data_IF_409757844166
#
_entry.id   IF_409757844166
#
_cell.length_a   1.000
_cell.length_b   1.000
_cell.length_c   1.000
_cell.angle_alpha   90.00
_cell.angle_beta   90.00
_cell.angle_gamma   90.00
#
_symmetry.space_group_name_H-M   'P 1'
#
loop_
_entity.id
_entity.type
_entity.pdbx_description
1 polymer ?
#
# COMPACT_ATOMS: atom_id res chain seq x y z
N UNK A 1 -3.77 10.24 35.84
CA UNK A 1 -1.94 10.69 36.39
C UNK A 1 -1.50 9.59 35.46
N UNK A 2 -2.09 8.11 35.71
CA UNK A 2 -1.55 7.08 34.17
C UNK A 2 -2.22 7.24 33.00
N UNK A 3 -3.13 7.64 32.89
CA UNK A 3 -4.32 7.39 32.09
C UNK A 3 -3.90 8.69 30.60
N UNK A 4 -3.22 10.15 31.10
CA UNK A 4 -3.05 10.71 30.44
C UNK A 4 -1.31 10.39 29.56
N UNK A 5 -0.51 9.72 30.86
CA UNK A 5 0.41 9.36 30.24
C UNK A 5 0.81 8.47 29.12
N UNK A 6 -0.38 7.60 29.03
CA UNK A 6 -0.60 6.35 28.49
C UNK A 6 -0.71 6.96 26.61
N UNK A 7 -2.08 8.28 27.08
CA UNK A 7 -2.59 8.83 25.53
C UNK A 7 -0.89 9.56 24.93
N UNK A 8 -0.10 9.78 25.82
CA UNK A 8 0.73 10.84 25.30
C UNK A 8 1.89 9.73 25.05
N UNK A 9 2.22 8.48 25.51
CA UNK A 9 3.28 7.64 25.06
C UNK A 9 2.51 6.88 23.87
N UNK A 10 1.19 7.03 23.50
CA UNK A 10 0.68 6.42 22.61
C UNK A 10 1.10 7.67 21.11
N UNK A 11 0.37 8.54 21.24
CA UNK A 11 0.87 10.28 20.67
C UNK A 11 2.50 10.07 20.27
N UNK A 12 3.50 9.97 20.82
CA UNK A 12 4.78 9.95 20.96
C UNK A 12 5.40 8.90 19.88
N UNK A 13 4.29 7.82 19.76
CA UNK A 13 4.34 6.69 19.03
C UNK A 13 4.31 6.57 18.00
N UNK A 14 2.81 7.51 17.75
CA UNK A 14 2.08 8.01 16.43
C UNK A 14 3.44 8.75 15.12
N UNK A 15 4.08 9.44 15.67
CA UNK A 15 5.13 10.13 15.24
C UNK A 15 6.74 9.12 15.19
N UNK A 16 6.55 8.02 14.79
CA UNK A 16 7.58 7.38 14.87
C UNK A 16 8.73 7.71 13.75
N UNK A 17 9.36 8.47 13.52
CA UNK A 17 10.36 9.37 12.80
C UNK A 17 11.23 8.37 12.19
N UNK A 18 11.27 7.21 12.40
CA UNK A 18 12.29 5.73 11.99
C UNK A 18 10.87 4.76 11.14
N UNK A 19 9.78 4.69 11.37
CA UNK A 19 8.99 4.18 10.71
C UNK A 19 8.94 4.99 9.29
N UNK A 20 8.59 6.41 9.67
CA UNK A 20 7.83 7.45 8.32
C UNK A 20 9.26 7.10 7.51
N UNK A 21 10.81 7.62 8.12
CA UNK A 21 11.56 7.15 7.09
C UNK A 21 11.81 5.52 6.58
N UNK A 22 11.57 4.55 7.14
CA UNK A 22 11.47 3.55 6.76
C UNK A 22 10.46 2.89 5.31
N UNK A 23 9.26 3.71 5.66
CA UNK A 23 8.26 3.70 4.67
C UNK A 23 8.63 4.60 3.42
N UNK A 24 9.46 5.73 3.63
CA UNK A 24 10.15 6.57 2.39
C UNK A 24 10.72 6.46 1.49
N UNK A 25 11.84 5.28 2.17
CA UNK A 25 12.80 4.37 1.51
C UNK A 25 12.31 2.92 0.98
N UNK A 26 11.52 2.44 1.23
CA UNK A 26 10.47 1.62 0.89
C UNK A 26 9.90 2.11 -0.78
N UNK A 27 9.34 3.26 -0.26
CA UNK A 27 8.43 3.92 -1.70
C UNK A 27 9.71 4.47 -2.51
N UNK A 28 10.36 4.76 -2.60
CA UNK A 28 11.64 5.29 -3.07
C UNK A 28 11.99 3.91 -4.02
N UNK A 29 12.53 2.89 -3.36
CA UNK A 29 13.32 1.70 -3.77
C UNK A 29 11.93 1.44 -4.92
N UNK A 30 10.68 1.49 -4.79
CA UNK A 30 9.44 0.95 -5.10
C UNK A 30 9.22 1.67 -6.43
N UNK A 31 9.60 3.13 -6.79
CA UNK A 31 8.98 4.21 -7.55
C UNK A 31 10.41 3.98 -8.38
N UNK A 32 12.24 3.84 -7.95
CA UNK A 32 12.88 3.25 -8.72
C UNK A 32 12.90 2.14 -9.46
N UNK A 33 12.38 0.86 -9.18
CA UNK A 33 11.86 -0.35 -9.68
C UNK A 33 11.02 0.14 -11.45
N UNK A 34 9.81 0.91 -10.76
CA UNK A 34 9.31 1.72 -12.35
C UNK A 34 10.16 2.05 -13.13
N UNK A 35 10.65 3.46 -12.46
CA UNK A 35 11.59 4.22 -13.41
C UNK A 35 12.88 3.72 -14.29
N UNK A 36 12.61 2.38 -13.65
CA UNK A 36 13.92 1.33 -14.34
C UNK A 36 13.31 0.49 -15.57
N UNK A 37 11.69 0.21 -15.50
CA UNK A 37 11.02 -0.52 -16.28
C UNK A 37 10.53 0.72 -17.21
N UNK A 38 9.77 1.49 -17.22
CA UNK A 38 10.49 3.05 -17.98
C UNK A 38 11.14 3.45 -18.64
N UNK A 39 12.70 3.24 -17.95
CA UNK A 39 13.33 2.78 -18.54
C UNK A 39 13.81 1.94 -20.15
N UNK A 40 14.07 0.81 -19.19
CA UNK A 40 14.00 0.03 -20.54
C UNK A 40 12.63 -1.23 -21.59
N UNK A 41 12.02 -0.65 -20.90
CA UNK A 41 9.94 -1.41 -22.16
C UNK A 41 10.02 -0.37 -23.29
N UNK A 42 10.55 0.91 -23.22
CA UNK A 42 10.18 1.96 -24.34
C UNK A 42 10.86 1.68 -25.70
N UNK A 43 10.19 1.27 -26.55
CA UNK A 43 10.83 1.16 -28.16
C UNK A 43 11.64 2.63 -28.53
N UNK A 44 11.15 3.88 -27.92
CA UNK A 44 11.23 5.02 -28.35
C UNK A 44 11.93 5.99 -26.72
N UNK A 45 13.45 5.78 -27.12
CA UNK A 45 13.90 6.82 -25.53
C UNK A 45 12.96 7.76 -25.41
N UNK A 46 12.94 7.66 -24.05
CA UNK A 46 11.96 8.70 -23.14
C UNK A 46 12.99 9.49 -22.83
N UNK A 47 12.33 10.91 -22.24
CA UNK A 47 13.14 11.77 -21.48
C UNK A 47 13.22 11.67 -20.34
N UNK A 48 14.68 11.55 -19.28
CA UNK A 48 14.68 11.81 -18.26
C UNK A 48 14.11 12.01 -17.26
N UNK A 49 13.07 13.15 -17.97
CA UNK A 49 12.55 14.02 -16.87
C UNK A 49 11.69 13.34 -16.72
N UNK A 50 10.51 13.08 -18.03
CA UNK A 50 9.14 12.19 -18.34
C UNK A 50 9.16 10.56 -17.24
N UNK A 51 10.78 10.03 -17.21
CA UNK A 51 11.25 8.44 -15.97
C UNK A 51 11.01 9.48 -15.15
N UNK A 52 11.35 10.36 -14.36
CA UNK A 52 11.44 10.93 -13.22
C UNK A 52 9.85 11.03 -12.78
N UNK A 53 8.62 11.74 -13.43
CA UNK A 53 7.76 12.32 -13.01
C UNK A 53 7.13 10.95 -13.09
N UNK A 54 7.12 9.98 -13.37
CA UNK A 54 6.77 8.76 -13.45
C UNK A 54 7.07 7.51 -12.05
N UNK A 55 8.48 7.91 -12.08
CA UNK A 55 8.97 7.04 -10.66
C UNK A 55 8.33 7.92 -9.23
N UNK A 56 8.11 9.13 -9.16
CA UNK A 56 7.23 9.97 -8.12
C UNK A 56 6.15 9.82 -7.88
N UNK A 57 5.45 9.51 -9.67
CA UNK A 57 3.94 9.36 -8.96
C UNK A 57 3.50 7.96 -8.73
N UNK A 58 4.72 6.76 -9.13
CA UNK A 58 4.28 5.68 -8.85
C UNK A 58 4.65 5.60 -7.20
N UNK A 59 5.87 6.04 -6.67
CA UNK A 59 5.86 5.88 -5.66
C UNK A 59 5.29 6.88 -4.22
N UNK A 60 4.04 7.70 -5.15
CA UNK A 60 3.21 8.40 -3.92
C UNK A 60 1.78 7.06 -4.05
N UNK A 61 2.06 6.74 -5.09
CA UNK A 61 0.76 5.66 -5.52
C UNK A 61 1.07 4.60 -4.64
N UNK A 62 2.20 3.84 -4.60
CA UNK A 62 2.57 2.41 -3.79
C UNK A 62 2.12 3.25 -2.41
N UNK A 63 2.52 4.47 -1.89
CA UNK A 63 2.26 4.58 -0.51
C UNK A 63 1.01 4.51 -0.31
N UNK A 64 -0.12 5.26 -1.30
CA UNK A 64 -1.50 5.24 -1.12
C UNK A 64 -1.84 3.72 -0.79
N UNK A 65 -1.71 2.62 -1.57
CA UNK A 65 -2.02 1.44 -1.54
C UNK A 65 -1.36 0.44 -0.21
N UNK A 66 -0.28 1.00 0.05
CA UNK A 66 0.20 -0.05 1.44
C UNK A 66 -0.42 1.09 2.65
N UNK A 67 -0.66 2.10 2.75
CA UNK A 67 -1.89 2.45 3.62
C UNK A 67 -3.01 2.11 3.95
N UNK A 68 -3.32 2.45 2.54
CA UNK A 68 -5.12 0.91 2.48
C UNK A 68 -5.16 0.03 2.57
N UNK A 69 -4.24 -1.18 1.94
CA UNK A 69 -4.01 -2.55 2.42
C UNK A 69 -4.46 -3.00 3.27
N UNK A 70 -4.18 -2.42 4.28
CA UNK A 70 -4.96 -3.45 5.54
C UNK A 70 -6.40 -3.18 5.90
N UNK A 71 -6.82 -2.07 5.88
CA UNK A 71 -8.24 -1.97 5.65
C UNK A 71 -8.92 -2.72 4.30
N UNK A 72 -8.37 -2.28 3.49
CA UNK A 72 -9.36 -3.62 2.23
C UNK A 72 -9.08 -4.89 2.56
N UNK A 73 -8.18 -5.50 3.08
CA UNK A 73 -7.81 -6.77 2.91
C UNK A 73 -8.31 -7.88 3.91
N UNK A 74 -8.89 -7.14 5.21
CA UNK A 74 -9.84 -7.85 5.84
C UNK A 74 -11.38 -7.39 4.88
N UNK A 75 -12.00 -6.87 4.10
CA UNK A 75 -13.22 -7.37 3.72
C UNK A 75 -12.96 -8.10 2.68
N UNK A 76 -11.83 -8.17 1.79
CA UNK A 76 -11.55 -9.00 0.71
C UNK A 76 -11.71 -10.56 1.00
N UNK A 77 -11.29 -10.93 2.00
CA UNK A 77 -10.74 -11.77 2.93
C UNK A 77 -12.21 -12.25 3.08
N UNK A 78 -13.27 -11.48 4.04
CA UNK A 78 -14.04 -11.76 4.46
C UNK A 78 -15.01 -12.46 3.33
N UNK A 79 -15.36 -11.29 2.09
CA UNK A 79 -16.34 -11.91 1.24
C UNK A 79 -15.75 -13.31 0.68
N UNK A 80 -14.50 -13.10 -0.20
CA UNK A 80 -13.72 -14.32 -0.53
C UNK A 80 -14.09 -15.52 0.38
N UNK A 81 -13.66 -15.89 1.52
CA UNK A 81 -13.99 -16.53 2.52
C UNK A 81 -15.50 -16.74 3.07
N UNK A 82 -16.62 -16.35 2.51
CA UNK A 82 -17.53 -15.96 2.42
C UNK A 82 -17.79 -16.81 0.96
N UNK A 83 -17.84 -16.27 0.09
CA UNK A 83 -18.54 -16.64 -1.23
C UNK A 83 -17.79 -18.45 -1.25
N UNK A 84 -16.61 -18.87 -1.06
CA UNK A 84 -15.78 -20.20 -0.91
C UNK A 84 -17.06 -20.94 -0.27
N UNK A 85 -17.25 -20.42 1.37
CA UNK A 85 -18.19 -21.40 2.30
C UNK A 85 -19.58 -21.20 1.59
N UNK A 86 -20.03 -20.58 1.13
CA UNK A 86 -21.45 -20.49 0.45
C UNK A 86 -21.58 -21.42 -0.80
N UNK A 87 -20.10 -21.31 -1.57
CA UNK A 87 -20.53 -22.54 -2.85
C UNK A 87 -20.21 -23.78 -2.45
N UNK A 88 -19.79 -23.86 -1.36
CA UNK A 88 -19.19 -25.34 -0.58
C UNK A 88 -20.78 -25.77 0.57
N UNK A 89 -21.52 -24.77 0.13
CA UNK A 89 -23.24 -25.27 1.24
C UNK A 89 -23.76 -25.70 0.13
N UNK A 90 -23.92 -24.91 -0.58
CA UNK A 90 -24.70 -24.82 -1.81
C UNK A 90 -25.72 -23.54 -1.41
N UNK A 91 -24.82 -22.55 -1.01
CA UNK A 91 -25.89 -21.17 -0.46
C UNK A 91 -25.80 -20.08 -1.57
N UNK A 92 -26.22 -19.06 -1.46
CA UNK A 92 -27.52 -19.17 -1.68
C UNK A 92 -28.43 -20.57 -2.56
N UNK A 93 -29.23 -20.95 -1.77
CA UNK A 93 -30.27 -22.18 -2.17
C UNK A 93 -31.53 -21.52 -2.94
N UNK A 94 -31.29 -21.73 -4.17
CA UNK A 94 -32.32 -20.62 -5.29
C UNK A 94 -33.62 -21.05 -4.56
N UNK A 95 -34.34 -20.30 -3.99
CA UNK A 95 -35.46 -20.56 -4.18
C UNK A 95 -36.51 -20.84 -5.47
#
# INVERSE_FOLDING_TARGET
MERVQKELVDLQSAFDIQEVVKRAIKYLIEGGAVAVAAYYIPKKQMNVEEIIMIAVTAAATFALLDMYAPSISNAARQGAGFGIGANLTGFPTLA
#
